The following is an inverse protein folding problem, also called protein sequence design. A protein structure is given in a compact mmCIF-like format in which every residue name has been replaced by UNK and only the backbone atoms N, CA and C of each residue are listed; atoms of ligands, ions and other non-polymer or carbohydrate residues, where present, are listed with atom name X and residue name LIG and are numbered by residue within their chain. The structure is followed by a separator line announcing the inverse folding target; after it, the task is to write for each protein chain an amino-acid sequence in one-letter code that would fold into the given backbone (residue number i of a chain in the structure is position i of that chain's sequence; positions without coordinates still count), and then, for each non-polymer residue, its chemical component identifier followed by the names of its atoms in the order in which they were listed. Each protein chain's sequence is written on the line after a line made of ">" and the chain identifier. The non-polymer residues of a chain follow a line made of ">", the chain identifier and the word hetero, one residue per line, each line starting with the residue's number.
data_IF_390845171467
#
_entry.id   IF_390845171467
#
_cell.length_a   1.000
_cell.length_b   1.000
_cell.length_c   1.000
_cell.angle_alpha   90.00
_cell.angle_beta   90.00
_cell.angle_gamma   90.00
#
_symmetry.space_group_name_H-M   'P 1'
#
loop_
_entity.id
_entity.type
_entity.pdbx_description
1 polymer ?
#
# COMPACT_ATOMS: atom_id res chain seq x y z
N UNK A 1 -17.03 -78.64 -8.07
CA UNK A 1 -16.54 -77.49 -8.58
C UNK A 1 -16.77 -76.10 -7.86
N UNK A 2 -15.38 -75.68 -7.99
CA UNK A 2 -15.03 -74.16 -7.06
C UNK A 2 -15.22 -73.23 -8.81
N UNK A 3 -15.88 -72.34 -8.61
CA UNK A 3 -15.89 -71.15 -9.74
C UNK A 3 -14.70 -70.36 -8.66
N UNK A 4 -13.28 -69.72 -9.20
CA UNK A 4 -13.07 -68.93 -8.99
C UNK A 4 -13.38 -67.11 -9.46
N UNK A 5 -13.63 -66.43 -8.69
CA UNK A 5 -14.13 -65.02 -9.77
C UNK A 5 -12.72 -64.39 -9.27
N UNK A 6 -12.40 -63.92 -10.47
CA UNK A 6 -10.89 -63.27 -11.14
C UNK A 6 -11.44 -61.67 -10.45
N UNK A 7 -11.07 -61.30 -9.79
CA UNK A 7 -11.43 -59.60 -9.45
C UNK A 7 -10.23 -58.71 -10.21
N UNK A 8 -10.43 -58.13 -10.94
CA UNK A 8 -9.98 -57.46 -12.39
C UNK A 8 -9.71 -56.58 -11.20
N UNK A 9 -8.85 -55.72 -11.17
CA UNK A 9 -8.36 -54.61 -9.96
C UNK A 9 -8.14 -53.49 -11.34
N UNK A 10 -8.79 -52.76 -11.99
CA UNK A 10 -8.92 -51.50 -12.72
C UNK A 10 -8.14 -50.51 -12.03
N UNK A 11 -6.67 -50.58 -12.09
CA UNK A 11 -5.79 -49.75 -11.91
C UNK A 11 -6.60 -47.89 -12.39
N UNK A 12 -6.95 -47.33 -12.47
CA UNK A 12 -7.48 -46.15 -12.68
C UNK A 12 -6.25 -45.74 -12.52
N UNK A 13 -5.37 -45.13 -13.07
CA UNK A 13 -4.50 -43.91 -12.91
C UNK A 13 -5.14 -42.75 -13.41
N UNK A 14 -4.90 -42.00 -12.07
CA UNK A 14 -5.55 -40.57 -11.81
C UNK A 14 -4.52 -39.67 -11.90
N UNK A 15 -3.68 -39.74 -12.91
CA UNK A 15 -2.92 -38.45 -13.01
C UNK A 15 -3.35 -36.92 -12.64
N UNK A 16 -2.76 -36.76 -11.80
CA UNK A 16 -3.01 -34.97 -10.93
C UNK A 16 -2.79 -33.79 -11.85
N UNK A 17 -3.23 -33.13 -12.40
CA UNK A 17 -3.24 -32.19 -13.60
C UNK A 17 -2.25 -30.99 -12.48
N UNK A 18 -1.60 -30.30 -13.74
CA UNK A 18 -0.92 -28.99 -13.81
C UNK A 18 -1.46 -28.20 -12.88
N UNK A 19 -1.55 -28.06 -11.80
CA UNK A 19 -2.54 -26.51 -10.81
C UNK A 19 -1.48 -25.27 -10.61
N UNK A 20 -2.03 -24.41 -11.32
CA UNK A 20 -1.66 -23.13 -10.81
C UNK A 20 -2.49 -22.23 -9.71
N UNK A 21 -1.60 -21.34 -9.42
CA UNK A 21 -2.50 -20.69 -8.52
C UNK A 21 -2.81 -19.64 -9.22
N UNK A 22 -3.72 -18.09 -8.82
CA UNK A 22 -4.91 -17.55 -9.42
C UNK A 22 -4.09 -16.48 -10.00
N UNK A 23 -2.61 -16.26 -9.07
CA UNK A 23 -1.58 -15.12 -9.75
C UNK A 23 -1.13 -15.78 -10.89
N UNK A 24 -1.32 -16.90 -11.85
CA UNK A 24 -0.73 -17.19 -13.15
C UNK A 24 -2.32 -17.78 -13.89
N UNK A 25 -3.48 -16.41 -14.48
CA UNK A 25 -4.11 -16.71 -15.73
C UNK A 25 -3.76 -16.47 -16.55
N UNK A 26 -4.69 -16.29 -17.70
CA UNK A 26 -4.91 -15.13 -18.87
C UNK A 26 -4.76 -13.93 -18.40
N UNK A 27 -3.83 -13.05 -19.19
CA UNK A 27 -4.13 -11.53 -18.58
C UNK A 27 -3.12 -11.07 -17.77
N UNK A 28 -2.28 -12.00 -17.09
CA UNK A 28 -1.75 -11.12 -16.39
C UNK A 28 -0.18 -10.41 -16.27
N UNK A 29 0.50 -10.08 -15.41
CA UNK A 29 1.76 -8.87 -15.87
C UNK A 29 2.87 -9.54 -15.29
N UNK A 30 3.99 -10.00 -15.78
CA UNK A 30 5.02 -10.12 -15.15
C UNK A 30 5.82 -9.17 -14.73
N UNK A 31 6.68 -9.20 -13.95
CA UNK A 31 7.65 -7.81 -13.34
C UNK A 31 9.00 -8.23 -14.70
N UNK A 32 9.10 -7.18 -15.26
CA UNK A 32 10.12 -6.82 -16.82
C UNK A 32 11.22 -6.84 -15.96
N UNK A 33 12.42 -7.53 -16.59
CA UNK A 33 14.21 -6.96 -16.58
C UNK A 33 14.19 -7.95 -15.40
N UNK A 34 13.67 -9.01 -15.14
CA UNK A 34 13.85 -9.38 -13.92
C UNK A 34 14.20 -11.36 -13.63
N UNK A 35 14.53 -11.90 -12.35
CA UNK A 35 13.69 -13.63 -12.39
C UNK A 35 12.74 -13.54 -11.83
N UNK A 36 11.35 -13.97 -12.55
CA UNK A 36 10.54 -14.18 -11.99
C UNK A 36 9.83 -15.37 -11.28
N UNK A 37 9.56 -15.69 -10.07
CA UNK A 37 8.89 -16.85 -9.71
C UNK A 37 8.03 -17.13 -10.46
N UNK A 38 8.17 -18.58 -10.78
CA UNK A 38 6.53 -19.31 -10.99
C UNK A 38 6.38 -20.80 -10.78
N UNK A 39 5.30 -20.78 -10.25
CA UNK A 39 4.79 -21.99 -9.33
C UNK A 39 3.96 -22.68 -9.44
N UNK A 40 3.84 -23.78 -9.08
CA UNK A 40 2.64 -24.45 -8.56
C UNK A 40 2.83 -25.99 -8.18
N UNK A 41 1.67 -26.91 -8.42
CA UNK A 41 1.49 -28.08 -8.06
C UNK A 41 1.25 -28.90 -9.38
N UNK A 42 1.35 -30.25 -9.20
CA UNK A 42 1.98 -31.57 -10.16
C UNK A 42 2.17 -32.98 -9.19
N UNK A 43 2.25 -33.88 -10.15
CA UNK A 43 2.24 -35.40 -9.65
C UNK A 43 3.96 -35.45 -8.43
N UNK A 44 4.38 -35.26 -7.16
CA UNK A 44 5.69 -35.61 -6.98
C UNK A 44 6.76 -36.72 -7.87
N UNK A 45 8.08 -36.23 -8.07
CA UNK A 45 9.19 -36.41 -9.09
C UNK A 45 8.93 -36.49 -10.41
N UNK A 46 7.55 -35.38 -10.91
CA UNK A 46 7.54 -35.10 -12.27
C UNK A 46 8.17 -33.99 -12.57
N UNK A 47 8.98 -34.43 -14.13
CA UNK A 47 9.77 -33.14 -14.52
C UNK A 47 8.98 -32.46 -15.24
N UNK A 48 8.94 -30.95 -14.84
CA UNK A 48 8.28 -30.09 -15.52
C UNK A 48 9.20 -28.85 -16.53
N UNK A 49 8.67 -28.39 -17.19
CA UNK A 49 9.53 -27.26 -18.59
C UNK A 49 8.35 -26.55 -18.70
N UNK A 50 8.96 -24.84 -18.36
CA UNK A 50 8.05 -23.30 -18.63
C UNK A 50 8.84 -23.07 -19.63
N UNK A 51 8.42 -23.15 -20.71
CA UNK A 51 8.80 -22.33 -21.95
C UNK A 51 7.80 -20.76 -22.16
N UNK A 52 8.43 -19.32 -22.37
CA UNK A 52 7.89 -18.43 -22.54
C UNK A 52 8.29 -17.69 -24.00
N UNK A 53 7.30 -17.57 -24.82
CA UNK A 53 7.01 -16.78 -26.09
C UNK A 53 8.50 -15.93 -26.08
N UNK A 54 8.71 -14.81 -25.32
CA UNK A 54 9.42 -13.75 -25.21
C UNK A 54 10.98 -14.43 -25.49
N UNK A 55 11.18 -16.10 -25.13
CA UNK A 55 12.52 -16.21 -25.24
C UNK A 55 12.78 -18.06 -25.41
N UNK A 56 11.97 -18.28 -26.30
CA UNK A 56 11.50 -19.58 -26.70
C UNK A 56 12.87 -20.72 -27.14
N UNK A 57 13.98 -20.00 -27.06
CA UNK A 57 15.28 -20.60 -27.02
C UNK A 57 15.55 -21.23 -25.29
N UNK A 58 14.71 -20.29 -24.14
CA UNK A 58 15.52 -20.36 -23.02
C UNK A 58 13.91 -21.26 -22.15
N UNK A 59 14.46 -22.65 -21.93
CA UNK A 59 13.54 -23.49 -21.39
C UNK A 59 13.86 -23.89 -19.98
N UNK A 60 13.06 -23.34 -18.84
CA UNK A 60 13.28 -23.50 -17.45
C UNK A 60 12.39 -24.75 -16.63
N UNK A 61 13.87 -25.85 -16.16
CA UNK A 61 13.43 -27.36 -15.87
C UNK A 61 13.30 -26.88 -14.66
N UNK A 62 12.31 -28.07 -13.64
CA UNK A 62 12.35 -28.38 -12.63
C UNK A 62 11.95 -29.50 -12.26
N UNK A 63 11.90 -29.74 -11.48
CA UNK A 63 11.03 -31.22 -10.82
C UNK A 63 10.32 -31.05 -9.22
N UNK A 64 8.72 -31.63 -9.65
CA UNK A 64 8.27 -31.66 -8.63
C UNK A 64 8.96 -32.34 -7.14
N UNK A 65 8.43 -31.74 -5.83
CA UNK A 65 9.27 -32.41 -4.65
C UNK A 65 7.71 -33.33 -4.39
N UNK A 66 8.50 -33.78 -3.18
CA UNK A 66 7.73 -34.87 -2.36
C UNK A 66 6.18 -34.36 -1.77
N UNK A 67 6.13 -32.38 -1.69
CA UNK A 67 4.84 -32.21 -1.25
C UNK A 67 3.89 -31.84 -2.67
N UNK A 68 4.21 -32.38 -3.64
CA UNK A 68 3.74 -32.01 -4.42
C UNK A 68 3.88 -30.30 -5.20
N UNK A 69 4.80 -30.09 -5.14
CA UNK A 69 5.03 -28.56 -5.54
C UNK A 69 6.40 -28.42 -6.44
N UNK A 70 6.14 -27.43 -7.03
CA UNK A 70 7.37 -26.82 -8.41
C UNK A 70 7.16 -25.61 -8.23
N UNK A 71 8.73 -25.09 -8.24
CA UNK A 71 8.98 -23.42 -8.79
C UNK A 71 10.27 -23.43 -9.97
N UNK A 72 9.73 -22.29 -10.16
CA UNK A 72 11.12 -21.97 -11.51
C UNK A 72 11.29 -20.57 -11.10
N UNK A 73 12.86 -20.05 -11.55
CA UNK A 73 12.45 -18.58 -11.52
C UNK A 73 12.73 -18.47 -13.30
N UNK A 74 11.73 -17.46 -13.56
CA UNK A 74 11.93 -17.17 -15.54
C UNK A 74 12.19 -16.00 -15.53
N UNK A 75 13.48 -15.92 -16.50
CA UNK A 75 14.02 -14.54 -16.80
C UNK A 75 12.66 -13.98 -17.58
N UNK A 76 12.63 -12.83 -17.32
CA UNK A 76 12.30 -11.69 -17.86
C UNK A 76 12.55 -10.49 -18.89
N UNK A 77 12.11 -10.37 -19.93
CA UNK A 77 12.54 -9.59 -20.93
C UNK A 77 11.78 -7.91 -20.28
N UNK A 78 12.83 -7.27 -21.48
CA UNK A 78 11.85 -5.78 -21.16
C UNK A 78 10.19 -5.58 -21.32
N UNK A 79 9.86 -5.05 -21.01
CA UNK A 79 8.01 -4.84 -21.00
C UNK A 79 7.80 -4.75 -22.51
N UNK A 80 6.60 -5.46 -22.61
CA UNK A 80 6.16 -5.79 -24.55
C UNK A 80 4.81 -7.12 -23.65
N UNK A 81 4.47 -7.56 -24.95
CA UNK A 81 3.41 -8.50 -25.24
C UNK A 81 2.58 -7.97 -26.10
N UNK A 82 1.42 -9.44 -26.06
CA UNK A 82 0.96 -10.29 -25.37
C UNK A 82 1.84 -11.21 -25.80
N UNK A 83 2.29 -11.91 -24.78
CA UNK A 83 3.43 -13.21 -25.18
C UNK A 83 2.22 -14.20 -24.18
N UNK A 84 2.99 -16.14 -24.42
CA UNK A 84 2.43 -16.74 -23.28
C UNK A 84 3.17 -17.34 -22.75
N UNK A 85 3.04 -18.55 -21.95
CA UNK A 85 3.63 -19.15 -20.81
C UNK A 85 3.29 -20.43 -20.93
N UNK A 86 3.91 -21.26 -21.31
CA UNK A 86 3.57 -22.97 -21.32
C UNK A 86 3.90 -23.75 -20.38
N UNK A 87 3.59 -24.11 -19.34
CA UNK A 87 4.00 -25.26 -18.44
C UNK A 87 3.75 -26.63 -18.68
N UNK A 88 5.18 -27.32 -19.34
CA UNK A 88 5.26 -28.60 -19.53
C UNK A 88 5.50 -29.67 -18.76
N UNK A 89 4.47 -30.68 -18.55
CA UNK A 89 4.75 -31.48 -17.48
C UNK A 89 4.82 -32.77 -18.65
N UNK A 90 4.82 -34.66 -17.82
CA UNK A 90 4.78 -35.39 -18.61
C UNK A 90 3.26 -35.62 -18.97
N UNK A 91 2.32 -35.34 -18.63
CA UNK A 91 1.16 -35.78 -18.94
C UNK A 91 0.15 -34.87 -19.92
N UNK A 92 0.84 -33.32 -19.42
CA UNK A 92 -0.30 -31.86 -19.64
C UNK A 92 0.30 -30.97 -19.92
N UNK A 93 -0.05 -30.05 -20.78
CA UNK A 93 0.49 -28.97 -20.94
C UNK A 93 -0.46 -27.66 -20.60
N UNK A 94 -0.11 -27.10 -19.88
CA UNK A 94 -1.11 -25.45 -19.46
C UNK A 94 -0.07 -24.81 -19.99
N UNK A 95 -1.30 -23.67 -20.99
CA UNK A 95 -1.43 -22.72 -21.59
C UNK A 95 -1.36 -21.74 -20.55
N UNK A 96 -0.90 -20.33 -20.52
CA UNK A 96 -1.40 -19.55 -20.10
C UNK A 96 -1.00 -17.80 -21.24
N UNK A 97 -2.30 -17.03 -21.58
CA UNK A 97 -2.22 -16.44 -22.88
C UNK A 97 -2.45 -15.08 -21.98
N UNK A 98 -2.04 -13.99 -23.25
CA UNK A 98 -2.04 -12.48 -22.45
C UNK A 98 -1.28 -12.09 -21.46
N UNK A 99 0.22 -12.96 -21.78
CA UNK A 99 1.00 -12.01 -20.70
C UNK A 99 1.54 -11.13 -21.02
N UNK A 100 1.50 -9.98 -20.37
CA UNK A 100 2.72 -8.76 -20.45
C UNK A 100 3.53 -8.97 -19.43
N UNK A 101 4.32 -7.99 -20.20
CA UNK A 101 5.78 -7.94 -19.02
C UNK A 101 5.64 -6.42 -18.79
N UNK A 102 5.98 -6.11 -18.00
CA UNK A 102 5.82 -4.76 -17.42
C UNK A 102 6.35 -4.44 -15.75
N UNK A 103 5.13 -3.61 -15.22
CA UNK A 103 5.63 -3.47 -13.74
C UNK A 103 4.44 -3.86 -12.71
N UNK A 104 5.12 -4.41 -11.83
CA UNK A 104 3.78 -5.17 -10.69
C UNK A 104 3.66 -4.22 -9.55
N UNK A 105 2.76 -3.90 -9.17
CA UNK A 105 2.55 -3.66 -7.99
C UNK A 105 1.36 -3.91 -6.88
N UNK A 106 1.56 -4.40 -5.53
CA UNK A 106 0.80 -4.82 -4.55
C UNK A 106 0.35 -3.56 -3.87
N UNK A 107 -0.82 -3.51 -3.88
CA UNK A 107 -2.05 -2.43 -3.15
C UNK A 107 -2.70 -2.91 -2.57
N UNK A 108 -2.36 -2.30 -1.27
CA UNK A 108 -3.16 -3.30 -0.11
C UNK A 108 -3.38 -2.22 0.93
N UNK A 109 -4.15 -2.26 2.38
CA UNK A 109 -4.81 -1.76 3.03
C UNK A 109 -6.16 -1.74 3.22
N UNK A 110 -7.04 -0.85 4.20
CA UNK A 110 -8.36 -0.56 4.26
C UNK A 110 -9.25 0.19 3.14
N UNK A 111 -10.18 0.76 3.69
CA UNK A 111 -11.50 1.15 3.18
C UNK A 111 -11.14 2.38 2.31
N UNK A 112 -9.64 2.98 2.49
CA UNK A 112 -9.38 3.99 1.50
C UNK A 112 -8.90 3.60 0.72
N UNK A 113 -8.22 2.09 0.55
CA UNK A 113 -7.15 1.60 -0.80
C UNK A 113 -8.51 0.68 -1.46
N UNK A 114 -9.57 0.31 -0.86
CA UNK A 114 -10.60 -0.37 -0.96
C UNK A 114 -11.73 0.10 -1.96
N UNK A 115 -11.71 1.56 -1.76
CA UNK A 115 -12.87 2.78 -2.25
C UNK A 115 -12.97 2.81 -3.86
N UNK A 116 -13.72 1.98 -4.66
CA UNK A 116 -13.90 2.30 -6.33
C UNK A 116 -14.82 2.96 -6.36
N UNK A 117 -14.88 3.15 -8.23
CA UNK A 117 -15.82 4.12 -8.24
C UNK A 117 -16.93 4.37 -8.19
N UNK A 118 -18.00 2.55 -7.58
CA UNK A 118 -19.38 2.44 -7.50
C UNK A 118 -19.44 3.09 -5.62
N UNK A 119 -18.39 3.60 -5.54
CA UNK A 119 -18.44 4.12 -3.67
C UNK A 119 -18.38 5.31 -4.01
N UNK A 120 -19.20 6.34 -5.04
CA UNK A 120 -18.93 7.40 -5.37
C UNK A 120 -17.49 8.43 -5.61
N UNK A 121 -16.59 7.93 -5.81
CA UNK A 121 -15.57 8.56 -5.95
C UNK A 121 -15.85 10.30 -6.61
N UNK A 122 -14.94 11.20 -6.45
CA UNK A 122 -15.10 12.48 -7.36
C UNK A 122 -15.51 12.24 -8.91
N UNK A 123 -16.29 12.50 -10.12
CA UNK A 123 -16.28 12.48 -11.09
C UNK A 123 -16.25 11.15 -12.14
N UNK A 124 -17.16 10.52 -10.98
CA UNK A 124 -17.23 8.88 -10.71
C UNK A 124 -17.62 8.24 -12.24
N UNK A 125 -18.82 8.80 -13.02
CA UNK A 125 -19.21 8.58 -14.36
C UNK A 125 -18.82 9.11 -15.36
N UNK A 126 -17.70 9.47 -16.01
CA UNK A 126 -16.66 10.17 -16.57
C UNK A 126 -15.19 9.57 -16.21
N UNK A 127 -15.15 8.92 -14.97
CA UNK A 127 -14.06 7.66 -14.69
C UNK A 127 -14.28 6.66 -15.08
N UNK A 128 -15.30 5.64 -14.94
CA UNK A 128 -15.63 4.67 -15.38
C UNK A 128 -15.85 4.81 -17.03
N UNK A 129 -16.84 5.89 -17.79
CA UNK A 129 -16.37 5.75 -18.90
C UNK A 129 -14.80 5.67 -19.81
N UNK A 130 -13.99 6.72 -19.43
CA UNK A 130 -12.86 6.46 -19.70
C UNK A 130 -11.54 5.36 -18.52
N UNK A 131 -12.28 4.35 -18.56
CA UNK A 131 -11.46 3.28 -17.62
C UNK A 131 -10.91 2.34 -18.75
N UNK A 132 -11.36 2.19 -20.34
CA UNK A 132 -10.51 1.15 -21.20
C UNK A 132 -9.14 1.74 -21.05
N UNK A 133 -8.21 0.53 -20.60
CA UNK A 133 -7.06 0.84 -20.32
C UNK A 133 -6.13 -0.27 -20.33
N UNK A 134 -5.82 -0.49 -21.52
CA UNK A 134 -5.64 -2.25 -21.61
C UNK A 134 -4.19 -2.58 -21.17
N UNK A 135 -3.14 -1.64 -21.08
CA UNK A 135 -2.05 -1.77 -20.50
C UNK A 135 -2.20 -2.00 -18.69
N UNK A 136 -3.30 -1.50 -17.89
CA UNK A 136 -3.58 -1.66 -16.85
C UNK A 136 -4.55 -3.20 -16.67
N UNK A 137 -3.42 -3.68 -15.91
CA UNK A 137 -4.16 -5.09 -15.67
C UNK A 137 -4.33 -5.37 -14.21
N UNK A 138 -5.42 -6.26 -13.39
CA UNK A 138 -6.04 -6.35 -12.06
C UNK A 138 -6.17 -7.43 -11.53
N UNK A 139 -5.20 -7.79 -10.62
CA UNK A 139 -5.27 -9.24 -9.84
C UNK A 139 -6.23 -8.77 -8.13
N UNK A 140 -7.63 -8.87 -8.41
CA UNK A 140 -8.25 -8.47 -7.55
C UNK A 140 -8.47 -9.89 -6.19
N UNK A 141 -8.02 -9.98 -5.33
CA UNK A 141 -8.11 -10.94 -4.27
C UNK A 141 -9.27 -10.99 -3.43
N UNK A 142 -10.10 -11.28 -3.35
CA UNK A 142 -11.32 -11.60 -2.59
C UNK A 142 -11.32 -11.40 -1.02
N UNK A 143 -12.14 -10.53 -0.57
CA UNK A 143 -12.28 -10.13 1.02
C UNK A 143 -12.62 -11.54 1.98
N UNK A 144 -11.53 -11.90 2.20
CA UNK A 144 -11.39 -13.78 2.83
C UNK A 144 -10.54 -13.61 4.42
N UNK A 145 -10.75 -14.12 5.44
CA UNK A 145 -9.77 -14.01 6.16
C UNK A 145 -9.77 -15.67 6.19
N UNK A 146 -8.49 -16.17 6.57
CA UNK A 146 -8.07 -17.29 7.24
C UNK A 146 -6.78 -17.57 8.53
N UNK A 147 -7.25 -19.06 9.39
CA UNK A 147 -6.72 -19.10 10.28
C UNK A 147 -5.06 -19.47 10.25
N UNK A 148 -4.93 -20.18 8.91
CA UNK A 148 -3.40 -20.79 8.40
C UNK A 148 -3.13 -19.81 6.89
N UNK A 149 -1.69 -19.92 6.96
CA UNK A 149 -1.47 -19.05 5.37
C UNK A 149 -1.91 -19.91 4.41
N UNK A 150 -2.84 -19.68 3.40
CA UNK A 150 -3.38 -20.47 2.19
C UNK A 150 -2.82 -20.18 1.12
N UNK A 151 -2.29 -21.16 -0.07
CA UNK A 151 -1.36 -21.43 -1.03
C UNK A 151 -2.37 -20.48 -1.90
N UNK A 152 -3.36 -20.28 -2.73
CA UNK A 152 -3.87 -19.85 -3.25
C UNK A 152 -5.23 -18.83 -2.81
N UNK A 153 -5.69 -18.67 -3.95
CA UNK A 153 -6.92 -17.27 -3.56
C UNK A 153 -7.78 -17.79 -4.88
N UNK A 154 -9.33 -17.28 -5.06
CA UNK A 154 -10.18 -17.51 -5.87
C UNK A 154 -10.16 -16.07 -6.90
N UNK A 155 -9.19 -15.64 -7.49
CA UNK A 155 -8.57 -14.49 -8.46
C UNK A 155 -8.69 -15.17 -9.42
N UNK A 156 -8.57 -13.95 -10.55
CA UNK A 156 -7.99 -13.97 -11.99
C UNK A 156 -7.50 -12.40 -12.50
N UNK A 157 -6.51 -12.33 -13.13
CA UNK A 157 -6.24 -11.45 -13.95
C UNK A 157 -7.40 -10.78 -14.67
N UNK A 158 -7.76 -9.33 -14.37
CA UNK A 158 -8.46 -8.84 -15.70
C UNK A 158 -7.61 -7.52 -16.09
N UNK A 159 -8.61 -7.69 -17.62
CA UNK A 159 -8.24 -6.13 -18.33
C UNK A 159 -9.05 -4.90 -17.46
N UNK A 160 -8.32 -3.82 -17.32
CA UNK A 160 -9.09 -2.46 -16.61
C UNK A 160 -10.03 -2.21 -18.02
N UNK A 161 -11.12 -2.04 -17.68
CA UNK A 161 -12.72 -1.59 -18.63
C UNK A 161 -13.39 -1.17 -17.34
N UNK A 162 -15.07 -0.42 -17.69
CA UNK A 162 -15.91 0.22 -16.90
C UNK A 162 -16.45 0.08 -16.12
N UNK A 163 -16.23 -1.77 -16.51
CA UNK A 163 -16.85 -2.70 -15.43
C UNK A 163 -15.46 -3.21 -14.40
N UNK A 164 -14.62 -3.15 -14.59
CA UNK A 164 -13.46 -3.41 -13.36
C UNK A 164 -13.25 -2.36 -12.75
N UNK A 165 -13.59 -1.26 -13.31
CA UNK A 165 -13.28 0.25 -12.38
C UNK A 165 -14.16 0.50 -11.84
N UNK A 166 -15.68 -0.25 -12.00
CA UNK A 166 -17.07 -0.24 -10.89
C UNK A 166 -16.68 -0.86 -9.79
N UNK A 167 -15.63 -1.45 -9.20
CA UNK A 167 -15.73 -2.71 -8.35
C UNK A 167 -13.96 -2.86 -7.57
N UNK A 168 -12.57 -2.03 -8.72
CA UNK A 168 -11.39 -2.09 -8.23
C UNK A 168 -11.29 -0.95 -7.07
N UNK A 169 -9.90 -0.85 -6.44
CA UNK A 169 -9.81 0.43 -6.36
C UNK A 169 -9.37 1.69 -6.90
N UNK A 170 -9.67 2.29 -6.93
CA UNK A 170 -9.92 3.56 -7.41
C UNK A 170 -8.31 3.87 -7.47
N UNK A 171 -7.93 4.29 -6.27
CA UNK A 171 -6.69 4.75 -5.96
C UNK A 171 -5.65 4.11 -6.98
N UNK A 172 -5.81 2.70 -6.86
CA UNK A 172 -4.40 1.88 -7.31
C UNK A 172 -4.29 1.83 -8.45
N UNK A 173 -5.78 2.34 -9.24
CA UNK A 173 -6.15 2.37 -10.97
C UNK A 173 -5.82 3.76 -10.96
N UNK A 174 -5.84 4.99 -10.56
CA UNK A 174 -5.43 5.76 -11.13
C UNK A 174 -3.72 5.75 -11.09
N UNK A 175 -2.50 5.40 -9.95
CA UNK A 175 -2.27 4.97 -9.74
C UNK A 175 -1.04 4.33 -10.86
N UNK A 176 -2.02 3.17 -11.11
CA UNK A 176 -1.51 2.27 -12.42
C UNK A 176 -1.38 3.11 -13.80
N UNK A 177 -2.80 3.47 -13.97
CA UNK A 177 -2.81 4.11 -15.32
C UNK A 177 -1.74 5.39 -15.14
N UNK A 178 -1.45 6.34 -14.41
CA UNK A 178 -0.38 6.98 -13.96
C UNK A 178 0.64 6.46 -14.85
N UNK A 179 1.15 5.87 -14.02
CA UNK A 179 2.48 4.72 -14.24
C UNK A 179 2.40 4.59 -16.14
N UNK A 180 1.18 3.79 -16.47
CA UNK A 180 1.65 3.24 -17.83
C UNK A 180 1.45 4.44 -18.98
N UNK A 181 0.71 5.40 -18.57
CA UNK A 181 1.10 6.61 -19.43
C UNK A 181 1.92 7.42 -19.64
N UNK A 182 2.79 7.20 -18.07
CA UNK A 182 4.40 8.24 -18.08
C UNK A 182 5.42 6.96 -19.07
N UNK A 183 5.45 5.92 -18.36
CA UNK A 183 6.39 4.79 -18.96
C UNK A 183 6.03 4.60 -19.66
N UNK A 184 5.28 4.31 -20.23
CA UNK A 184 4.47 3.32 -21.76
C UNK A 184 4.93 2.32 -21.44
N UNK A 185 4.61 1.31 -20.40
CA UNK A 185 4.69 0.01 -20.11
C UNK A 185 3.21 -0.73 -19.54
N UNK A 186 3.02 -1.97 -19.46
CA UNK A 186 1.70 -2.25 -18.96
C UNK A 186 2.14 -1.96 -17.31
N UNK A 187 1.19 -2.04 -16.62
CA UNK A 187 1.33 -2.15 -15.10
C UNK A 187 0.02 -3.24 -14.63
N UNK A 188 0.75 -4.12 -13.72
CA UNK A 188 -0.60 -4.83 -13.27
C UNK A 188 -0.42 -4.94 -11.85
N UNK A 189 -1.67 -4.19 -11.20
CA UNK A 189 -1.94 -4.22 -9.49
C UNK A 189 -2.41 -5.21 -9.14
N UNK A 190 -1.96 -6.25 -8.03
CA UNK A 190 -2.58 -6.89 -7.07
C UNK A 190 -3.12 -5.88 -5.84
N UNK A 191 -4.49 -6.28 -6.30
CA UNK A 191 -5.83 -5.29 -4.81
C UNK A 191 -5.51 -6.29 -4.22
N UNK A 192 -5.14 -6.06 -3.02
CA UNK A 192 -5.14 -6.74 -1.39
C UNK A 192 -5.97 -5.84 -0.88
N UNK A 193 -7.40 -5.12 0.30
CA UNK A 193 -8.20 -4.23 0.44
C UNK A 193 -8.72 -4.78 1.20
N UNK A 194 -9.10 -4.42 2.25
CA UNK A 194 -10.62 -4.52 3.05
C UNK A 194 -10.88 -3.86 4.21
N UNK A 195 -11.91 -2.53 3.93
CA UNK A 195 -12.30 -1.75 4.61
C UNK A 195 -12.78 -2.15 6.08
N UNK A 196 -12.16 -1.25 7.21
CA UNK A 196 -12.35 -1.30 8.55
C UNK A 196 -11.13 -2.14 9.42
N UNK A 197 -9.99 -2.32 8.39
CA UNK A 197 -9.58 -3.42 9.08
C UNK A 197 -7.89 -3.02 9.80
N UNK A 198 -7.60 -3.00 11.19
CA UNK A 198 -6.59 -2.65 11.89
C UNK A 198 -4.90 -3.74 10.87
N UNK A 199 -4.14 -2.92 10.98
CA UNK A 199 -2.81 -3.46 10.25
C UNK A 199 -2.29 -4.64 11.08
N UNK A 200 -2.93 -4.79 12.37
CA UNK A 200 -2.41 -5.99 12.91
C UNK A 200 -2.96 -7.57 12.34
N UNK A 201 -3.96 -7.29 11.18
CA UNK A 201 -4.92 -8.45 10.64
C UNK A 201 -3.52 -8.85 9.46
N UNK A 202 -3.42 -7.85 8.81
CA UNK A 202 -2.50 -7.83 7.54
C UNK A 202 -0.58 -8.45 7.65
N UNK A 203 -0.38 -8.54 9.69
CA UNK A 203 0.56 -9.00 9.83
C UNK A 203 0.41 -10.12 10.29
N UNK A 204 1.69 -10.87 9.89
CA UNK A 204 1.26 -12.26 10.06
C UNK A 204 1.64 -12.78 11.73
N UNK A 205 0.50 -13.60 12.28
CA UNK A 205 0.58 -13.57 13.87
C UNK A 205 1.44 -13.98 14.67
N UNK A 206 2.80 -14.58 14.48
CA UNK A 206 4.00 -14.72 14.97
C UNK A 206 4.55 -13.94 15.28
N UNK A 207 4.38 -12.44 14.18
CA UNK A 207 5.25 -11.30 14.49
C UNK A 207 4.71 -10.54 15.64
N UNK A 208 3.23 -10.30 15.99
CA UNK A 208 2.54 -9.94 16.35
C UNK A 208 2.51 -10.65 18.10
N UNK A 209 2.52 -12.04 17.98
CA UNK A 209 2.82 -12.85 19.52
C UNK A 209 4.16 -12.64 19.99
N UNK A 210 4.95 -12.28 19.34
CA UNK A 210 6.25 -12.61 19.39
C UNK A 210 7.05 -11.09 20.21
N UNK A 211 5.84 -10.02 19.95
CA UNK A 211 6.44 -8.43 20.21
C UNK A 211 5.44 -8.21 21.40
N UNK A 212 6.12 -8.10 22.46
CA UNK A 212 5.34 -7.52 23.69
C UNK A 212 4.52 -6.47 23.64
N UNK A 213 4.94 -5.06 22.82
CA UNK A 213 4.17 -4.02 22.50
C UNK A 213 3.25 -4.38 22.00
N UNK A 214 3.23 -5.08 20.92
CA UNK A 214 2.17 -5.17 19.93
C UNK A 214 1.07 -6.03 20.44
N UNK A 215 1.13 -7.07 20.84
CA UNK A 215 0.63 -8.06 21.53
C UNK A 215 -0.19 -7.66 22.73
N UNK A 216 0.17 -6.58 23.18
CA UNK A 216 -0.44 -5.46 24.44
C UNK A 216 -1.72 -4.81 23.86
N UNK A 217 -1.52 -4.71 22.32
CA UNK A 217 -2.89 -3.59 21.84
C UNK A 217 -4.01 -3.92 21.60
N UNK A 218 -4.81 -3.79 22.56
CA UNK A 218 -6.56 -3.91 22.16
C UNK A 218 -6.99 -3.87 21.07
N UNK A 219 -7.92 -4.30 20.39
CA UNK A 219 -8.11 -4.35 19.12
C UNK A 219 -10.36 -3.78 19.18
N UNK A 220 -10.33 -3.08 18.75
CA UNK A 220 -11.96 -2.83 18.96
C UNK A 220 -12.23 -4.16 18.47
N UNK A 221 -13.48 -5.46 19.03
CA UNK A 221 -14.18 -6.14 18.36
C UNK A 221 -15.42 -5.34 17.42
N UNK A 222 -15.61 -5.93 16.44
CA UNK A 222 -16.82 -5.49 15.41
C UNK A 222 -17.48 -7.21 14.51
N UNK A 223 -18.76 -7.31 14.61
CA UNK A 223 -19.05 -8.52 14.08
C UNK A 223 -18.71 -8.82 12.64
N UNK A 224 -18.35 -8.02 11.55
CA UNK A 224 -17.98 -7.78 10.21
C UNK A 224 -16.93 -7.59 9.67
N UNK A 225 -16.23 -7.24 10.42
CA UNK A 225 -14.49 -7.11 10.18
C UNK A 225 -13.82 -7.75 11.05
N UNK A 226 -12.51 -8.74 10.48
CA UNK A 226 -11.51 -9.56 11.22
C UNK A 226 -10.79 -8.66 11.95
N UNK A 227 -10.45 -9.02 13.09
CA UNK A 227 -9.54 -8.27 14.06
C UNK A 227 -8.10 -8.87 14.36
N UNK A 228 -8.57 -10.41 14.12
CA UNK A 228 -7.55 -11.28 14.47
C UNK A 228 -6.26 -11.23 13.68
N UNK A 229 -5.26 -11.00 14.98
CA UNK A 229 -3.79 -11.08 13.70
C UNK A 229 -3.52 -12.18 12.89
N UNK A 230 -3.06 -11.54 11.64
CA UNK A 230 -2.68 -12.60 10.48
C UNK A 230 -3.61 -12.86 9.58
N UNK A 231 -5.09 -13.01 10.00
CA UNK A 231 -6.25 -13.66 9.22
C UNK A 231 -5.97 -13.19 7.49
N UNK A 232 -5.53 -11.88 7.67
CA UNK A 232 -5.79 -11.36 5.68
C UNK A 232 -4.46 -11.52 5.64
N UNK A 233 -3.28 -11.74 6.44
CA UNK A 233 -2.01 -11.88 5.80
C UNK A 233 -1.97 -13.04 5.36
N UNK A 234 -2.81 -14.08 5.92
CA UNK A 234 -2.92 -15.50 5.51
C UNK A 234 -3.61 -15.64 3.99
N UNK A 235 -4.51 -15.04 4.03
CA UNK A 235 -5.56 -15.26 2.97
C UNK A 235 -5.43 -14.48 2.08
N UNK A 236 -4.94 -13.30 2.29
CA UNK A 236 -4.97 -11.75 1.13
C UNK A 236 -3.74 -11.52 0.82
N UNK A 237 -2.63 -11.91 1.58
CA UNK A 237 -1.51 -11.77 0.97
C UNK A 237 -0.42 -12.74 0.37
N UNK A 238 -0.16 -14.07 1.18
CA UNK A 238 0.82 -15.38 0.95
C UNK A 238 0.17 -15.89 -0.17
N UNK A 239 -1.15 -15.73 -0.64
CA UNK A 239 -1.18 -16.62 -1.84
C UNK A 239 -0.64 -16.06 -2.98
N UNK A 240 -0.15 -14.88 -2.79
CA UNK A 240 0.74 -14.16 -4.02
C UNK A 240 2.22 -14.18 -3.47
N UNK A 241 2.54 -14.78 -2.94
CA UNK A 241 4.14 -14.93 -1.81
C UNK A 241 4.52 -16.02 -3.03
N UNK A 242 5.51 -15.79 -3.95
CA UNK A 242 6.38 -14.89 -3.81
C UNK A 242 7.03 -14.00 -5.02
N UNK A 243 5.07 -13.53 -5.78
CA UNK A 243 4.92 -12.60 -6.51
C UNK A 243 6.19 -11.64 -6.71
N UNK A 244 7.01 -11.68 -7.92
CA UNK A 244 7.48 -10.61 -8.47
C UNK A 244 7.28 -9.39 -8.32
N UNK A 245 7.06 -8.05 -7.03
CA UNK A 245 6.84 -6.58 -7.46
C UNK A 245 7.95 -5.81 -7.47
N UNK A 246 7.29 -4.88 -8.35
CA UNK A 246 8.14 -3.60 -8.60
C UNK A 246 7.92 -2.59 -6.60
N UNK A 247 7.20 -2.65 -6.01
CA UNK A 247 6.64 -1.97 -4.73
C UNK A 247 5.29 -2.45 -4.22
N UNK A 248 4.89 -2.21 -3.43
CA UNK A 248 3.52 -2.00 -2.49
C UNK A 248 3.18 -0.78 -2.54
N UNK A 249 1.95 -0.20 -2.55
CA UNK A 249 1.35 0.72 -1.97
C UNK A 249 0.11 0.72 -1.00
N UNK A 250 0.37 1.64 0.34
CA UNK A 250 -0.54 1.13 1.12
C UNK A 250 -1.34 2.44 1.37
N UNK A 251 -2.93 1.89 2.05
CA UNK A 251 -3.48 3.30 2.52
C UNK A 251 -4.46 2.21 3.47
N UNK A 252 -3.95 3.10 4.97
CA UNK A 252 -4.83 2.12 6.10
C UNK A 252 -4.00 3.26 7.34
N UNK A 253 -4.42 3.00 7.99
CA UNK A 253 -3.95 3.76 9.88
C UNK A 253 -5.06 3.81 10.33
N UNK A 254 -6.70 4.30 9.58
CA UNK A 254 -8.22 5.00 10.47
C UNK A 254 -8.70 3.84 11.55
N UNK A 255 -8.15 2.79 11.43
CA UNK A 255 -8.31 1.88 12.45
C UNK A 255 -7.54 1.41 13.33
N UNK A 256 -6.46 2.40 13.45
CA UNK A 256 -5.25 1.97 14.55
C UNK A 256 -5.37 3.32 14.97
N UNK A 257 -5.86 4.28 15.08
CA UNK A 257 -5.87 5.52 15.81
C UNK A 257 -5.73 5.56 17.33
N UNK A 258 -7.01 4.28 17.83
CA UNK A 258 -6.67 3.88 18.94
C UNK A 258 -5.66 3.50 19.62
N UNK A 259 -4.64 2.62 19.12
CA UNK A 259 -3.53 1.70 19.43
C UNK A 259 -2.17 3.12 18.71
N UNK A 260 -2.10 4.22 18.44
CA UNK A 260 -1.39 5.05 17.48
C UNK A 260 -0.04 4.96 18.20
N UNK A 261 0.30 4.86 19.50
CA UNK A 261 1.51 5.27 19.73
C UNK A 261 2.37 4.00 19.24
N UNK A 262 1.95 2.74 19.22
CA UNK A 262 2.45 1.50 19.02
C UNK A 262 2.35 1.39 17.14
N UNK A 263 2.18 2.34 16.36
CA UNK A 263 1.88 2.11 15.24
C UNK A 263 2.85 2.00 13.94
N UNK A 264 4.07 2.88 14.16
CA UNK A 264 5.32 3.14 13.66
C UNK A 264 6.00 1.45 13.83
N UNK A 265 6.11 1.09 14.62
CA UNK A 265 6.65 -0.04 15.23
C UNK A 265 6.04 -1.47 14.73
N UNK A 266 4.64 -1.25 14.62
CA UNK A 266 3.69 -2.32 13.77
C UNK A 266 4.26 -2.79 12.47
N UNK A 267 4.24 -0.94 12.01
CA UNK A 267 4.24 -1.55 10.38
C UNK A 267 5.33 -1.29 9.96
N UNK A 268 6.81 -1.31 10.46
CA UNK A 268 8.06 -1.63 10.66
C UNK A 268 8.08 -3.67 10.67
N UNK A 269 7.41 -3.68 11.36
CA UNK A 269 7.25 -4.98 11.41
C UNK A 269 6.30 -5.86 10.50
N UNK A 270 5.27 -5.63 10.37
CA UNK A 270 4.85 -6.16 8.90
C UNK A 270 5.64 -5.93 7.58
N UNK A 271 5.86 -5.07 7.64
CA UNK A 271 6.59 -4.75 6.34
C UNK A 271 8.12 -5.48 6.35
N UNK A 272 9.25 -5.50 7.36
CA UNK A 272 10.02 -6.49 7.49
C UNK A 272 9.66 -7.86 7.05
N UNK A 273 8.01 -8.25 7.79
CA UNK A 273 8.03 -9.74 7.72
C UNK A 273 6.87 -9.92 6.71
N UNK A 274 6.54 -9.22 5.61
CA UNK A 274 6.04 -9.03 4.05
C UNK A 274 7.71 -9.25 3.04
N UNK A 275 8.55 -8.58 3.28
CA UNK A 275 9.96 -8.26 2.73
C UNK A 275 10.50 -9.99 3.03
N UNK A 276 10.60 -10.23 4.11
CA UNK A 276 11.33 -11.91 4.24
C UNK A 276 10.63 -12.80 3.22
N UNK A 277 9.05 -12.54 3.53
CA UNK A 277 8.25 -14.03 2.87
C UNK A 277 8.28 -13.77 1.51
N UNK A 278 8.42 -12.46 1.18
CA UNK A 278 8.50 -12.33 -0.59
C UNK A 278 9.97 -12.66 -0.95
N UNK A 279 10.88 -12.82 -0.07
CA UNK A 279 12.40 -12.53 -0.48
C UNK A 279 12.76 -11.24 -1.39
N UNK A 280 12.13 -9.84 -1.12
CA UNK A 280 12.28 -8.71 -1.97
C UNK A 280 12.50 -7.44 -0.95
N UNK A 281 13.37 -6.70 -1.05
CA UNK A 281 13.34 -5.23 -0.66
C UNK A 281 12.44 -4.81 -1.49
N UNK A 282 11.31 -4.65 -1.36
CA UNK A 282 10.67 -3.89 -2.49
C UNK A 282 10.14 -2.36 -1.71
N UNK A 283 10.07 -1.50 -2.57
CA UNK A 283 9.71 -0.01 -1.87
C UNK A 283 8.06 -0.20 -1.78
N UNK A 284 8.17 0.53 -0.36
CA UNK A 284 7.07 0.76 0.34
C UNK A 284 6.42 1.80 0.69
N UNK A 285 5.39 2.28 -0.06
CA UNK A 285 4.88 3.94 -0.36
C UNK A 285 3.51 3.63 0.17
N UNK A 286 3.10 5.15 0.75
CA UNK A 286 1.61 4.84 2.10
C UNK A 286 1.10 6.44 1.94
N UNK A 287 0.08 6.29 2.01
CA UNK A 287 -0.61 7.49 2.30
C UNK A 287 -0.79 7.54 3.86
N UNK A 288 -0.49 8.96 4.19
CA UNK A 288 -1.10 9.26 5.84
C UNK A 288 -2.75 9.61 5.88
N UNK A 289 -2.85 9.38 6.48
CA UNK A 289 -4.48 9.62 7.13
C UNK A 289 -5.10 10.63 6.72
N UNK A 290 -6.61 10.69 6.18
CA UNK A 290 -6.52 12.28 6.22
C UNK A 290 -7.19 12.74 7.99
N UNK A 291 -7.09 14.08 8.02
CA UNK A 291 -7.83 14.81 8.62
C UNK A 291 -9.50 14.76 8.65
N UNK A 292 -9.62 14.09 9.71
CA UNK A 292 -11.68 13.41 10.39
C UNK A 292 -12.20 13.52 11.70
N UNK A 293 -13.45 13.90 11.74
CA UNK A 293 -14.04 13.40 12.92
C UNK A 293 -13.96 12.38 13.61
N UNK A 294 -12.83 12.36 14.60
CA UNK A 294 -12.90 10.84 15.27
C UNK A 294 -13.68 10.90 16.70
N UNK A 295 -13.49 12.54 17.01
CA UNK A 295 -14.03 12.78 18.49
C UNK A 295 -13.04 11.92 19.50
N UNK A 296 -11.52 11.82 19.17
CA UNK A 296 -10.77 11.32 19.76
C UNK A 296 -10.64 12.25 21.50
N UNK A 297 -10.03 10.96 22.58
CA UNK A 297 -10.15 12.14 23.84
C UNK A 297 -8.78 13.00 23.39
N UNK A 298 -8.05 11.96 23.41
CA UNK A 298 -6.04 12.81 23.25
C UNK A 298 -5.61 12.53 21.79
N UNK A 299 -6.18 13.53 21.05
CA UNK A 299 -5.87 13.44 19.38
C UNK A 299 -4.99 12.06 19.00
N UNK A 300 -5.85 11.00 19.34
CA UNK A 300 -5.15 9.94 18.62
C UNK A 300 -4.75 9.84 17.06
N UNK A 301 -5.81 10.17 16.53
CA UNK A 301 -5.02 10.54 15.23
C UNK A 301 -4.28 11.09 14.45
N UNK A 302 -4.14 12.01 15.66
CA UNK A 302 -3.06 12.93 14.80
C UNK A 302 -1.56 12.14 15.25
N UNK A 303 -1.54 12.20 17.03
CA UNK A 303 -0.42 10.54 16.93
C UNK A 303 -0.60 9.63 15.85
N UNK A 304 -1.11 9.05 15.68
CA UNK A 304 -1.17 8.44 14.37
C UNK A 304 -0.27 8.92 13.03
N UNK A 305 -1.33 9.96 12.82
CA UNK A 305 -0.27 10.85 11.40
C UNK A 305 1.87 11.17 11.85
N UNK A 306 1.75 11.83 13.01
CA UNK A 306 3.08 11.28 13.68
C UNK A 306 3.54 10.57 13.26
N UNK A 307 3.20 9.20 14.01
CA UNK A 307 3.44 7.84 13.87
C UNK A 307 3.89 7.26 12.68
N UNK A 308 3.03 7.80 10.95
CA UNK A 308 3.08 7.40 10.02
C UNK A 308 4.35 8.36 9.17
N UNK A 309 4.94 9.79 10.12
CA UNK A 309 5.58 10.25 9.76
C UNK A 309 7.32 9.67 10.28
N UNK A 310 7.09 8.61 11.26
CA UNK A 310 8.12 8.18 11.79
C UNK A 310 8.70 7.07 10.95
N UNK A 311 7.73 6.47 10.37
CA UNK A 311 8.23 5.01 9.60
C UNK A 311 8.60 5.38 8.72
N UNK A 312 9.08 6.53 7.90
CA UNK A 312 10.12 7.52 6.90
C UNK A 312 11.45 7.03 7.45
N UNK A 313 11.96 6.59 8.81
CA UNK A 313 12.69 6.70 9.25
C UNK A 313 13.25 5.21 9.63
N UNK A 314 12.37 4.31 9.89
CA UNK A 314 12.41 2.88 11.01
C UNK A 314 11.96 1.90 9.01
N UNK A 315 11.21 2.53 8.24
CA UNK A 315 11.28 1.24 7.24
C UNK A 315 11.59 1.81 6.33
N UNK A 316 13.41 1.51 5.71
CA UNK A 316 13.72 1.71 4.96
C UNK A 316 13.71 1.31 3.22
N UNK A 317 13.67 2.58 2.12
CA UNK A 317 13.45 2.34 0.80
C UNK A 317 11.36 2.71 0.77
N UNK A 318 11.33 3.77 1.92
CA UNK A 318 9.82 3.78 2.13
C UNK A 318 9.46 5.55 1.67
N UNK A 319 8.13 6.13 1.54
CA UNK A 319 7.75 7.07 1.13
C UNK A 319 6.55 7.78 1.62
N UNK A 320 6.12 8.84 1.96
CA UNK A 320 4.73 9.56 2.67
C UNK A 320 4.54 10.10 1.96
N UNK A 321 2.98 10.08 0.98
CA UNK A 321 2.19 11.43 0.58
C UNK A 321 1.18 11.79 1.68
N UNK A 322 0.93 12.97 1.73
CA UNK A 322 -0.38 14.10 2.96
C UNK A 322 -1.25 14.24 1.95
N UNK A 323 -2.35 14.15 1.87
CA UNK A 323 -3.54 14.54 1.37
C UNK A 323 -3.90 15.08 1.98
N UNK A 324 -4.41 15.73 3.10
CA UNK A 324 -4.76 16.86 3.74
C UNK A 324 -5.59 17.74 3.28
N UNK A 325 -5.18 18.38 2.02
CA UNK A 325 -5.45 19.35 1.14
C UNK A 325 -6.73 18.64 -0.15
N UNK A 326 -6.83 17.27 0.27
CA UNK A 326 -7.93 16.44 -0.46
C UNK A 326 -9.40 15.83 0.00
N UNK A 327 -8.83 16.97 1.22
CA UNK A 327 -10.48 16.34 2.27
C UNK A 327 -11.60 17.27 1.89
N UNK A 328 -12.55 17.07 1.21
CA UNK A 328 -13.97 18.12 1.12
C UNK A 328 -14.53 18.28 2.16
N UNK A 329 -14.98 17.19 2.97
CA UNK A 329 -15.80 17.03 4.31
C UNK A 329 -14.87 16.49 5.35
N UNK A 330 -14.29 16.98 6.65
CA UNK A 330 -13.87 16.28 7.51
C UNK A 330 -15.05 15.17 8.21
N UNK A 331 -16.23 15.02 8.10
CA UNK A 331 -17.38 14.48 8.62
C UNK A 331 -17.52 12.92 7.53
N UNK A 332 -16.68 12.78 6.52
CA UNK A 332 -16.49 11.99 5.74
C UNK A 332 -15.15 11.47 5.41
N UNK A 333 -14.46 10.02 6.93
CA UNK A 333 -13.69 9.32 6.70
C UNK A 333 -13.07 9.37 5.12
N UNK A 334 -13.61 8.84 4.10
CA UNK A 334 -13.39 8.76 2.70
C UNK A 334 -13.18 9.83 1.64
N UNK A 335 -12.08 10.44 1.40
CA UNK A 335 -11.72 11.43 0.74
C UNK A 335 -12.05 10.94 -0.93
N UNK A 336 -13.04 11.64 -1.12
CA UNK A 336 -13.44 11.29 -3.02
C UNK A 336 -12.44 11.57 -4.03
N UNK A 337 -11.54 12.12 -3.86
CA UNK A 337 -10.66 12.59 -5.49
C UNK A 337 -9.78 11.55 -5.20
N UNK A 338 -10.03 9.79 -5.29
CA UNK A 338 -9.10 9.40 -5.50
C UNK A 338 -8.17 9.60 -6.69
N UNK A 339 -8.21 10.40 -7.63
CA UNK A 339 -7.39 10.31 -8.89
C UNK A 339 -6.32 11.25 -8.38
N UNK A 340 -6.25 12.21 -7.98
CA UNK A 340 -5.48 12.69 -7.24
C UNK A 340 -4.48 12.50 -5.95
N UNK A 341 -4.90 11.33 -5.23
CA UNK A 341 -4.64 10.40 -4.25
C UNK A 341 -3.49 9.09 -5.15
N UNK A 342 -4.07 8.51 -5.90
CA UNK A 342 -3.45 7.55 -6.64
C UNK A 342 -2.49 8.28 -7.64
N UNK A 343 -2.26 9.65 -8.61
CA UNK A 343 -1.77 9.98 -9.16
C UNK A 343 -0.27 10.91 -8.32
N UNK A 344 -0.84 11.05 -7.02
CA UNK A 344 0.45 11.88 -6.13
C UNK A 344 1.36 10.57 -5.38
N UNK A 345 0.80 9.25 -5.43
CA UNK A 345 1.90 8.24 -5.24
C UNK A 345 2.36 8.10 -6.57
N UNK A 346 1.83 7.92 -8.03
CA UNK A 346 2.58 7.76 -8.53
C UNK A 346 3.55 8.85 -8.77
N UNK A 347 3.43 10.17 -8.91
CA UNK A 347 4.14 11.18 -8.56
C UNK A 347 5.79 10.99 -7.58
N UNK A 348 5.43 10.39 -7.13
CA UNK A 348 6.73 10.03 -6.03
C UNK A 348 7.62 8.66 -6.44
N UNK A 349 6.39 7.82 -6.89
CA UNK A 349 7.59 6.60 -7.44
C UNK A 349 7.82 6.70 -9.01
N UNK A 350 7.31 7.60 -9.76
CA UNK A 350 8.19 8.01 -11.17
C UNK A 350 9.81 8.87 -10.56
N UNK A 351 9.83 9.77 -9.23
CA UNK A 351 11.12 10.09 -8.92
C UNK A 351 11.68 9.19 -8.45
N UNK A 352 11.36 8.78 -7.51
CA UNK A 352 12.28 7.49 -6.85
C UNK A 352 12.58 6.58 -7.47
N UNK A 353 11.81 5.44 -8.22
CA UNK A 353 11.93 4.13 -8.64
C UNK A 353 12.42 4.16 -10.23
N UNK A 354 11.81 5.37 -10.66
CA UNK A 354 12.16 5.75 -12.22
C UNK A 354 13.11 6.90 -12.47
N UNK A 355 13.49 7.96 -11.23
CA UNK A 355 14.56 8.74 -11.68
C UNK A 355 13.66 9.83 -12.39
N UNK A 356 12.49 10.07 -12.44
CA UNK A 356 11.65 10.58 -13.08
C UNK A 356 10.57 11.37 -12.36
N UNK A 357 10.87 13.10 -12.24
CA UNK A 357 10.49 13.70 -11.46
C UNK A 357 9.40 14.64 -12.62
N UNK A 358 8.03 13.88 -12.20
CA UNK A 358 6.55 14.62 -12.87
C UNK A 358 6.40 15.95 -12.12
N UNK A 359 5.93 15.66 -10.98
CA UNK A 359 5.48 17.10 -10.04
C UNK A 359 5.53 16.63 -8.80
N UNK A 360 5.37 17.62 -8.40
CA UNK A 360 5.93 17.69 -6.69
C UNK A 360 4.96 16.95 -5.69
N UNK A 361 5.45 16.14 -4.58
CA UNK A 361 4.46 15.15 -4.20
C UNK A 361 4.84 14.98 -2.18
N UNK A 362 5.83 15.65 -2.27
CA UNK A 362 6.64 15.72 -0.87
C UNK A 362 5.92 16.81 0.07
N UNK A 363 5.90 16.50 1.14
CA UNK A 363 5.15 17.84 2.04
C UNK A 363 6.48 18.26 2.61
N UNK A 364 5.94 19.67 3.20
CA UNK A 364 7.04 20.34 4.28
C UNK A 364 6.68 19.58 4.97
N UNK A 365 7.99 19.67 6.12
CA UNK A 365 7.90 18.67 7.52
C UNK A 365 9.07 19.58 8.30
N UNK A 366 8.15 19.32 9.74
CA UNK A 366 8.71 19.91 10.89
C UNK A 366 10.61 19.44 11.27
N UNK A 367 11.56 20.60 10.61
CA UNK A 367 12.80 20.39 10.58
C UNK A 367 13.72 21.09 12.14
N UNK A 368 13.30 21.75 12.80
CA UNK A 368 13.85 22.75 13.74
C UNK A 368 12.79 23.63 14.27
N UNK A 369 12.98 23.82 15.56
CA UNK A 369 11.59 25.08 16.34
C UNK A 369 13.32 25.42 17.30
N UNK A 370 13.19 27.04 17.09
CA UNK A 370 13.97 27.79 17.67
C UNK A 370 13.16 29.11 18.43
N UNK A 371 13.56 29.18 19.92
CA UNK A 371 13.07 30.51 20.49
C UNK A 371 13.61 31.36 20.35
N UNK A 372 13.34 32.44 19.61
CA UNK A 372 13.82 34.16 19.53
C UNK A 372 13.11 34.70 20.17
N UNK A 373 13.45 35.66 21.28
CA UNK A 373 12.41 36.36 22.08
C UNK A 373 11.11 35.94 22.58
N UNK A 374 10.30 36.35 21.82
CA UNK A 374 9.01 36.31 22.03
C UNK A 374 8.14 35.89 21.18
N UNK A 375 9.04 35.08 20.10
CA UNK A 375 8.96 34.24 19.10
C UNK A 375 9.34 32.99 19.64
N UNK A 376 8.67 32.08 18.66
CA UNK A 376 9.15 30.55 17.97
C UNK A 376 9.22 30.06 16.42
N UNK A 377 10.53 30.28 16.00
CA UNK A 377 10.87 30.47 14.66
C UNK A 377 10.95 29.03 14.06
N UNK A 378 9.78 28.44 13.40
CA UNK A 378 9.88 26.86 12.64
C UNK A 378 10.58 26.96 11.58
N UNK A 379 11.38 26.08 11.36
CA UNK A 379 12.20 25.81 10.21
C UNK A 379 11.68 24.82 9.52
N UNK A 380 11.25 24.44 8.32
CA UNK A 380 10.69 23.25 7.51
C UNK A 380 11.78 22.89 6.58
N UNK A 381 11.98 21.28 6.55
CA UNK A 381 12.41 20.72 5.76
C UNK A 381 10.95 19.97 4.16
N UNK A 382 12.06 19.37 3.15
CA UNK A 382 11.39 19.33 2.18
C UNK A 382 11.63 19.91 0.82
N UNK A 383 11.80 19.50 -0.38
CA UNK A 383 11.67 20.87 -1.81
C UNK A 383 10.60 21.44 -2.24
N UNK A 384 10.87 22.46 -1.76
CA UNK A 384 9.90 23.71 -2.35
C UNK A 384 11.12 24.95 -1.92
N UNK A 385 10.31 25.95 -2.61
CA UNK A 385 11.06 27.76 -2.00
C UNK A 385 10.28 28.19 -0.89
N UNK A 386 9.34 28.27 -1.04
CA UNK A 386 8.06 29.39 0.29
C UNK A 386 7.04 28.58 0.64
N UNK A 387 6.89 28.70 1.90
CA UNK A 387 5.27 28.62 2.17
C UNK A 387 4.27 29.62 1.44
N UNK A 388 3.12 29.37 1.63
CA UNK A 388 2.19 30.31 1.34
C UNK A 388 1.09 29.81 2.10
N UNK A 389 -0.10 30.82 2.21
CA UNK A 389 -1.50 30.64 3.16
C UNK A 389 -2.51 30.18 2.16
N UNK A 390 -3.23 29.95 2.37
CA UNK A 390 -4.61 29.58 1.38
C UNK A 390 -5.73 30.23 1.81
N UNK A 391 -5.43 30.77 3.06
CA UNK A 391 -6.64 31.75 3.91
C UNK A 391 -5.67 33.25 4.49
N UNK A 392 -6.68 33.89 4.77
CA UNK A 392 -6.15 35.45 5.21
C UNK A 392 -5.51 35.28 6.16
N UNK A 393 -5.62 33.88 7.34
CA UNK A 393 -4.93 34.28 8.29
C UNK A 393 -4.66 32.48 8.44
N UNK A 394 -3.82 32.09 9.21
CA UNK A 394 -2.84 30.60 9.39
C UNK A 394 -3.74 29.85 10.09
N UNK A 395 -4.38 28.86 9.81
CA UNK A 395 -5.34 28.10 10.12
C UNK A 395 -4.23 27.18 11.29
N UNK A 396 -4.87 26.44 12.22
CA UNK A 396 -4.07 25.14 12.69
C UNK A 396 -2.74 25.55 13.42
N UNK A 397 -2.37 26.58 13.97
CA UNK A 397 -1.16 27.14 14.60
C UNK A 397 -2.04 26.82 16.54
N UNK A 398 -1.25 26.34 16.90
CA UNK A 398 -1.59 26.54 19.14
C UNK A 398 -0.44 26.17 19.33
N UNK A 399 -0.29 27.09 20.54
CA UNK A 399 0.65 26.97 21.48
C UNK A 399 0.00 26.16 22.21
N UNK A 400 0.60 25.49 23.40
CA UNK A 400 0.78 24.77 24.64
C UNK A 400 1.47 25.66 25.72
N UNK A 401 0.73 26.58 26.77
CA UNK A 401 1.72 26.85 28.16
C UNK A 401 1.78 25.36 29.07
N UNK A 402 2.67 25.99 30.05
CA UNK A 402 2.68 24.79 31.14
C UNK A 402 1.83 23.85 31.77
N UNK A 403 0.28 24.18 31.55
CA UNK A 403 -0.17 23.24 32.39
C UNK A 403 -1.10 22.39 31.13
N UNK A 404 -0.68 22.68 29.50
CA UNK A 404 -0.92 21.75 29.21
C UNK A 404 -2.21 22.61 28.15
N UNK A 405 -2.55 23.87 28.48
CA UNK A 405 -3.65 24.51 27.77
C UNK A 405 -3.46 25.29 26.63
N UNK A 406 -4.27 24.92 25.35
CA UNK A 406 -3.96 24.92 24.04
C UNK A 406 -4.47 26.83 23.69
N UNK A 407 -3.14 27.69 22.96
CA UNK A 407 -4.12 28.36 22.75
C UNK A 407 -3.71 29.00 20.82
N UNK A 408 -5.11 29.41 20.45
CA UNK A 408 -5.05 29.52 18.93
C UNK A 408 -3.96 31.18 18.81
N UNK A 409 -2.57 31.18 17.73
CA UNK A 409 -1.84 31.73 17.62
C UNK A 409 -1.88 32.77 16.23
N UNK A 410 -1.56 34.20 15.96
CA UNK A 410 -1.41 34.73 14.92
C UNK A 410 -0.08 34.55 14.40
N UNK A 411 0.43 33.20 13.63
CA UNK A 411 1.41 33.05 13.20
C UNK A 411 1.83 33.90 11.62
N UNK A 412 3.06 34.19 11.39
CA UNK A 412 3.46 34.61 10.43
C UNK A 412 4.23 34.17 9.15
N UNK A 413 4.39 33.70 7.90
CA UNK A 413 5.11 33.16 7.12
C UNK A 413 6.63 34.16 6.93
N UNK A 414 7.74 33.62 6.81
CA UNK A 414 9.03 34.22 6.26
C UNK A 414 9.93 33.54 5.38
N UNK A 415 9.36 33.08 3.95
CA UNK A 415 10.20 32.64 3.44
C UNK A 415 9.97 30.68 3.35
N UNK A 416 10.54 30.38 3.89
CA UNK A 416 10.36 28.37 4.28
C UNK A 416 10.19 28.34 5.84
N UNK A 417 9.88 29.63 6.92
CA UNK A 417 9.76 29.66 8.20
C UNK A 417 8.47 29.98 8.18
N UNK A 418 7.90 29.65 9.93
CA UNK A 418 6.77 30.41 10.31
C UNK A 418 7.32 30.95 11.66
N UNK A 419 6.59 31.60 11.67
CA UNK A 419 7.02 32.62 12.84
C UNK A 419 5.97 32.96 13.79
N UNK A 420 6.12 31.93 15.02
CA UNK A 420 4.70 31.62 15.84
C UNK A 420 4.73 32.78 17.21
N UNK A 421 4.02 33.71 17.33
CA UNK A 421 4.06 34.63 18.80
C UNK A 421 4.06 33.97 19.57
N UNK A 422 4.80 34.03 20.60
CA UNK A 422 4.63 32.52 21.94
C UNK A 422 4.40 33.62 23.43
N UNK A 423 4.39 34.97 23.20
CA UNK A 423 4.93 35.74 24.01
C UNK A 423 5.81 35.36 25.61
N UNK A 424 5.08 35.66 26.65
CA UNK A 424 5.93 35.61 27.68
C UNK A 424 5.76 34.16 28.03
N UNK A 425 5.23 33.03 27.57
CA UNK A 425 5.09 31.57 28.06
C UNK A 425 5.83 30.83 28.33
N UNK A 426 6.28 30.38 29.62
CA UNK A 426 7.47 29.90 29.91
C UNK A 426 7.19 28.51 29.48
N UNK A 427 8.10 27.61 29.80
CA UNK A 427 9.06 25.91 29.47
C UNK A 427 8.04 25.66 30.67
N UNK A 428 7.14 24.21 29.94
CA UNK A 428 7.36 23.67 28.64
C UNK A 428 6.50 24.53 27.65
N UNK A 429 6.87 24.24 27.03
CA UNK A 429 5.95 25.27 25.85
C UNK A 429 6.23 24.41 24.12
N UNK A 430 4.79 23.95 23.48
CA UNK A 430 4.76 23.41 22.51
C UNK A 430 4.21 24.05 21.46
N UNK A 431 4.82 24.37 20.04
CA UNK A 431 4.01 24.38 19.47
C UNK A 431 3.33 23.19 18.27
N UNK A 432 2.25 23.50 17.81
CA UNK A 432 1.26 22.80 17.16
C UNK A 432 0.59 22.79 16.20
N UNK A 433 0.99 22.30 14.84
CA UNK A 433 0.11 22.68 13.42
C UNK A 433 -0.47 21.44 13.54
N UNK A 434 -1.88 21.86 13.00
CA UNK A 434 -2.98 20.69 12.96
C UNK A 434 -2.95 19.75 13.47
N UNK A 435 -2.72 19.51 15.11
CA UNK A 435 -2.29 18.27 16.21
C UNK A 435 -3.52 17.86 16.38
N UNK A 436 -4.77 17.64 16.13
CA UNK A 436 -5.81 17.41 16.75
C UNK A 436 -6.69 16.39 15.46
N UNK A 437 -7.73 15.95 15.13
CA UNK A 437 -8.72 15.04 15.01
C UNK A 437 -8.87 15.54 13.53
N UNK A 438 -9.52 17.04 13.16
CA UNK A 438 -9.94 17.21 11.66
C UNK A 438 -9.67 18.27 11.64
N UNK A 439 -8.37 19.15 12.18
CA UNK A 439 -8.04 20.38 11.36
C UNK A 439 -7.65 20.72 10.26
N UNK A 440 -8.14 21.24 9.06
CA UNK A 440 -7.87 21.26 7.48
C UNK A 440 -6.55 22.16 7.67
N UNK A 441 -5.35 22.33 7.84
CA UNK A 441 -4.46 23.84 8.22
C UNK A 441 -4.38 24.42 6.49
N UNK A 442 -4.14 25.52 6.94
CA UNK A 442 -4.27 26.52 5.65
C UNK A 442 -2.34 26.31 4.75
N UNK A 443 -1.66 26.01 5.36
CA UNK A 443 -0.17 26.04 4.99
C UNK A 443 -0.20 24.88 4.05
N UNK A 444 0.33 25.79 2.79
CA UNK A 444 1.07 24.77 1.46
C UNK A 444 2.21 25.51 1.27
N UNK A 445 3.06 24.80 0.02
CA UNK A 445 3.74 25.07 -0.55
C UNK A 445 3.08 25.70 -1.73
N UNK A 446 4.28 26.75 -2.42
CA UNK A 446 3.71 27.57 -3.67
C UNK A 446 3.06 26.31 -5.46
N UNK A 447 3.80 25.44 -4.52
CA UNK A 447 3.14 24.22 -5.66
C UNK A 447 1.79 23.33 -4.98
N UNK A 448 1.55 24.02 -3.93
CA UNK A 448 -0.07 23.42 -2.95
C UNK A 448 0.07 22.71 -2.54
N UNK A 449 1.18 21.81 -2.24
CA UNK A 449 1.42 20.59 -1.21
C UNK A 449 1.04 20.78 0.83
N UNK A 450 0.46 20.45 1.03
CA UNK A 450 0.00 20.66 2.81
C UNK A 450 1.00 20.54 3.10
N UNK A 451 1.61 21.25 4.49
CA UNK A 451 2.36 20.90 5.64
C UNK A 451 2.09 20.02 6.33
N UNK A 452 2.73 19.00 6.42
CA UNK A 452 2.83 17.76 7.29
C UNK A 452 2.34 18.25 8.90
N UNK A 453 1.16 17.41 9.63
CA UNK A 453 0.68 18.23 10.97
C UNK A 453 1.98 17.98 11.84
N UNK A 454 2.03 18.53 13.18
CA UNK A 454 3.15 18.37 13.89
C UNK A 454 3.20 19.34 15.35
N UNK A 455 3.63 18.06 16.33
CA UNK A 455 4.26 18.88 17.20
C UNK A 455 5.89 18.81 17.53
N UNK A 456 5.95 20.29 18.18
CA UNK A 456 7.64 20.32 18.67
C UNK A 456 7.54 19.60 19.98
N UNK A 457 8.86 18.58 20.13
CA UNK A 457 9.23 17.93 21.16
C UNK A 457 10.31 18.52 22.03
N UNK A 458 10.96 19.52 21.27
CA UNK A 458 12.10 20.46 21.82
C UNK A 458 11.84 21.71 20.77
N UNK A 459 11.97 22.91 21.63
CA UNK A 459 12.58 24.12 21.29
C UNK A 459 13.71 24.68 21.43
N UNK A 460 14.39 24.87 20.73
CA UNK A 460 16.09 25.17 20.95
C UNK A 460 15.64 26.83 21.93
N UNK A 461 16.46 27.49 22.71
CA UNK A 461 16.64 28.48 23.23
C UNK A 461 17.65 29.41 22.39
N UNK A 462 17.85 30.71 22.51
CA UNK A 462 18.56 31.42 21.40
C UNK A 462 18.31 32.76 22.23
#
# INVERSE_FOLDING_TARGET
>A
MMLGAASCFLHLNVYSQIQMPAAFTDGLVLQQNSNVPVWGWGNPAEKMSVVASWATADTVKTVVDNQGKWKVDLPTAKAGGPYTIEVIGAYETKKINDVMLGEVWLCSGQSNMEWSANMWIMNCEEEIKNADCNNVRILHLPKQGADTPQADARAKWEVSSPETMRRTSATAYFFARYLTEKLNVPVGIIVSAWGGTPAEVWTPAEVIAADKVLAANKLKEYEWWPIKPGVLFNQMINPVIPYKLAGCIWYQGESNHENASSYSHLMTKMVEAWRERFNQDFPFYYVQIAPHTYNSKQNTPALLREQQELMLKSVPGSGMINISDLVENVKDIHPRNKRAIGERLAFMVMDKEYGQFTQPYESPYLKSAVRKGRNVVIDFGGNFEKLVSVSKQIVGVKVSDADGNLTDVKAKIKGKQLVVPVGKVKAPLQVMYCFDDATIGSLRTEGGLPVLPFRTDKIVEK
#
